data_IF_109729245649
#
_entry.id   IF_109729245649
#
_cell.length_a   1.000
_cell.length_b   1.000
_cell.length_c   1.000
_cell.angle_alpha   90.00
_cell.angle_beta   90.00
_cell.angle_gamma   90.00
#
_symmetry.space_group_name_H-M   'P 1'
#
loop_
_entity.id
_entity.type
_entity.pdbx_description
1 polymer ?
#
# COMPACT_ATOMS: atom_id res chain seq x y z
N UNK A 1 52.19 17.19 -11.17
CA UNK A 1 50.75 17.17 -11.43
C UNK A 1 49.89 17.08 -9.67
N UNK A 2 49.26 18.18 -9.68
CA UNK A 2 48.63 18.84 -8.38
C UNK A 2 47.73 17.31 -7.95
N UNK A 3 47.89 17.12 -6.53
CA UNK A 3 46.95 16.52 -5.46
C UNK A 3 45.35 16.59 -5.56
N UNK A 4 44.93 15.49 -5.11
CA UNK A 4 43.44 16.17 -5.16
C UNK A 4 43.01 17.13 -4.06
N UNK A 5 43.64 17.39 -3.05
CA UNK A 5 44.16 17.80 -1.92
C UNK A 5 44.09 18.86 -2.22
N UNK A 6 45.47 19.44 -2.91
CA UNK A 6 45.41 21.22 -3.08
C UNK A 6 44.53 21.84 -4.48
N UNK A 7 43.75 20.50 -5.13
CA UNK A 7 42.74 21.18 -5.51
C UNK A 7 41.70 21.27 -4.87
N UNK A 8 41.45 20.76 -4.00
CA UNK A 8 39.94 21.18 -2.69
C UNK A 8 40.46 21.96 -2.40
N UNK A 9 41.47 22.17 -1.72
CA UNK A 9 42.59 24.08 -1.04
C UNK A 9 41.87 25.11 -2.11
N UNK A 10 42.36 24.71 -3.38
CA UNK A 10 42.42 25.82 -4.54
C UNK A 10 40.48 26.09 -4.56
N UNK A 11 39.69 25.32 -4.69
CA UNK A 11 37.93 25.40 -4.37
C UNK A 11 37.61 26.21 -3.56
N UNK A 12 38.26 26.37 -2.13
CA UNK A 12 37.95 26.81 -1.02
C UNK A 12 38.17 28.19 -1.41
N UNK A 13 39.12 28.77 -1.61
CA UNK A 13 39.01 30.35 -2.21
C UNK A 13 38.16 30.43 -3.19
N UNK A 14 37.22 29.68 -3.79
CA UNK A 14 36.18 30.73 -4.76
C UNK A 14 34.99 30.99 -3.75
N UNK A 15 34.66 32.10 -4.23
CA UNK A 15 33.29 32.47 -3.42
C UNK A 15 32.27 32.08 -4.09
N UNK A 16 31.34 31.14 -3.75
CA UNK A 16 30.34 30.58 -4.04
C UNK A 16 29.38 31.02 -5.07
N UNK A 17 30.35 30.65 -6.20
CA UNK A 17 29.99 30.29 -7.57
C UNK A 17 28.42 29.70 -7.38
N UNK A 18 28.84 28.75 -7.25
CA UNK A 18 27.44 27.90 -6.80
C UNK A 18 26.14 27.98 -6.29
N UNK A 19 26.52 29.22 -5.22
CA UNK A 19 25.25 29.57 -4.50
C UNK A 19 24.81 30.89 -5.43
N UNK A 20 25.66 31.65 -6.29
CA UNK A 20 24.92 32.92 -7.13
C UNK A 20 24.28 32.17 -8.15
N UNK A 21 24.46 31.34 -8.71
CA UNK A 21 24.18 30.75 -10.32
C UNK A 21 22.88 30.30 -8.95
N UNK A 22 22.83 29.32 -7.77
CA UNK A 22 21.52 29.28 -7.67
C UNK A 22 20.61 30.08 -7.46
N UNK A 23 20.73 31.29 -6.78
CA UNK A 23 19.80 32.67 -6.52
C UNK A 23 19.79 32.88 -7.40
N UNK A 24 20.12 32.86 -8.77
CA UNK A 24 19.97 33.48 -10.31
C UNK A 24 18.94 32.51 -10.91
N UNK A 25 19.09 31.07 -10.39
CA UNK A 25 17.79 29.98 -10.77
C UNK A 25 16.43 30.05 -10.09
N UNK A 26 17.25 30.57 -9.15
CA UNK A 26 15.79 30.52 -7.80
C UNK A 26 14.86 31.75 -8.59
N UNK A 27 15.49 32.87 -8.32
CA UNK A 27 15.13 34.32 -8.87
C UNK A 27 14.52 34.11 -9.91
N UNK A 28 14.47 33.24 -11.57
CA UNK A 28 14.03 32.78 -12.08
C UNK A 28 13.45 32.32 -12.38
N UNK A 29 13.24 31.20 -11.24
CA UNK A 29 11.99 30.45 -10.93
C UNK A 29 10.84 30.97 -10.17
N UNK A 30 10.90 31.93 -10.06
CA UNK A 30 10.31 32.86 -9.18
C UNK A 30 9.34 33.78 -10.05
N UNK A 31 9.93 34.01 -11.04
CA UNK A 31 9.84 35.01 -12.17
C UNK A 31 8.86 34.33 -13.19
N UNK A 32 8.89 32.76 -13.06
CA UNK A 32 8.00 32.12 -13.70
C UNK A 32 6.38 31.95 -12.77
N UNK A 33 6.88 31.51 -11.60
CA UNK A 33 6.14 31.14 -10.64
C UNK A 33 4.83 32.09 -10.53
N UNK A 34 5.12 34.01 -10.79
CA UNK A 34 4.34 35.03 -10.96
C UNK A 34 3.80 35.06 -12.07
N UNK A 35 4.43 34.78 -13.01
CA UNK A 35 3.88 34.54 -14.56
C UNK A 35 2.74 33.47 -14.23
N UNK A 36 2.46 32.76 -13.81
CA UNK A 36 2.03 30.94 -13.49
C UNK A 36 0.47 31.75 -12.83
N UNK A 37 1.14 32.58 -11.54
CA UNK A 37 -0.36 33.44 -10.94
C UNK A 37 -0.90 33.95 -11.35
N UNK A 38 -0.70 35.54 -12.53
CA UNK A 38 -0.83 35.91 -12.84
C UNK A 38 -1.98 35.39 -14.12
N UNK A 39 -1.68 34.14 -14.88
CA UNK A 39 -2.26 33.42 -15.62
C UNK A 39 -3.48 32.89 -14.91
N UNK A 40 -3.34 32.11 -14.10
CA UNK A 40 -3.99 31.05 -12.46
C UNK A 40 -5.49 32.55 -12.28
N UNK A 41 -5.12 33.79 -12.17
CA UNK A 41 -6.27 34.87 -11.81
C UNK A 41 -6.86 35.52 -12.89
N UNK A 42 -6.45 35.09 -13.77
CA UNK A 42 -7.10 35.52 -14.98
C UNK A 42 -8.02 34.68 -15.60
N UNK A 43 -8.05 33.11 -15.33
CA UNK A 43 -8.97 32.19 -15.14
C UNK A 43 -10.15 32.72 -14.45
N UNK A 44 -11.46 32.72 -15.23
CA UNK A 44 -12.86 32.77 -15.22
C UNK A 44 -13.23 31.78 -14.13
N UNK A 45 -13.09 31.83 -12.65
CA UNK A 45 -13.87 30.92 -11.96
C UNK A 45 -15.14 30.40 -12.60
N UNK A 46 -15.92 31.76 -12.91
CA UNK A 46 -17.37 31.08 -12.95
C UNK A 46 -17.47 30.51 -14.43
N UNK A 47 -16.44 30.19 -15.20
CA UNK A 47 -16.95 29.40 -16.41
C UNK A 47 -16.69 27.76 -16.40
N UNK A 48 -17.80 27.07 -17.14
CA UNK A 48 -17.55 25.46 -17.23
C UNK A 48 -16.38 24.95 -16.93
N UNK A 49 -16.32 23.97 -16.43
CA UNK A 49 -15.02 23.31 -15.64
C UNK A 49 -14.27 22.67 -17.31
N UNK A 50 -14.44 22.47 -18.38
CA UNK A 50 -13.93 21.89 -19.72
C UNK A 50 -13.32 23.53 -20.38
N UNK A 51 -14.34 24.65 -20.03
CA UNK A 51 -13.61 26.22 -20.73
C UNK A 51 -12.37 26.21 -20.04
N UNK A 52 -12.35 25.91 -18.65
CA UNK A 52 -11.28 26.33 -17.57
C UNK A 52 -10.09 25.49 -18.27
N UNK A 53 -10.46 23.95 -17.70
CA UNK A 53 -9.63 23.02 -18.68
C UNK A 53 -8.53 23.52 -19.65
N UNK A 54 -9.49 23.85 -20.63
CA UNK A 54 -8.83 24.48 -22.50
C UNK A 54 -7.92 25.51 -22.04
N UNK A 55 -8.60 26.69 -20.87
CA UNK A 55 -7.18 27.81 -20.94
C UNK A 55 -6.12 27.04 -19.67
N UNK A 56 -6.55 26.44 -18.82
CA UNK A 56 -5.67 26.02 -18.15
C UNK A 56 -3.97 25.05 -19.44
N UNK A 57 -4.63 24.58 -20.36
CA UNK A 57 -4.11 23.38 -21.08
C UNK A 57 -3.43 24.52 -21.76
N UNK A 58 -3.72 25.96 -22.23
CA UNK A 58 -3.45 27.20 -23.15
C UNK A 58 -2.40 28.12 -22.32
N UNK A 59 -2.71 28.15 -21.45
CA UNK A 59 -1.89 28.69 -20.28
C UNK A 59 0.03 27.51 -20.25
N UNK A 60 -0.45 26.23 -19.82
CA UNK A 60 0.76 25.48 -19.42
C UNK A 60 1.61 25.13 -20.85
N UNK A 61 1.01 26.02 -21.96
CA UNK A 61 1.58 26.19 -23.48
C UNK A 61 2.32 27.05 -23.81
N UNK A 62 1.84 28.09 -22.94
CA UNK A 62 2.16 29.80 -23.12
C UNK A 62 3.34 30.03 -22.15
N UNK A 63 3.49 29.11 -20.91
CA UNK A 63 4.46 29.32 -19.89
C UNK A 63 5.12 27.78 -19.65
N UNK A 64 6.13 27.59 -21.08
CA UNK A 64 6.67 26.47 -20.72
C UNK A 64 8.21 26.29 -19.57
N UNK A 65 8.44 25.78 -18.71
CA UNK A 65 9.28 25.64 -17.73
C UNK A 65 10.06 25.04 -18.14
N UNK A 66 11.21 25.25 -19.19
CA UNK A 66 12.41 24.52 -19.70
C UNK A 66 13.70 24.55 -18.96
N UNK A 67 14.25 23.67 -18.32
CA UNK A 67 15.55 24.10 -17.33
C UNK A 67 16.63 24.32 -17.94
N UNK A 68 17.32 24.76 -17.78
CA UNK A 68 18.62 25.25 -18.50
C UNK A 68 19.62 24.05 -18.52
N UNK A 69 20.29 23.53 -19.06
CA UNK A 69 21.54 22.88 -19.19
C UNK A 69 22.38 22.63 -18.19
N UNK A 70 22.90 23.57 -17.55
CA UNK A 70 23.51 24.59 -16.40
C UNK A 70 22.54 24.57 -15.04
N UNK A 71 21.12 24.26 -14.95
CA UNK A 71 20.65 25.00 -13.94
C UNK A 71 20.87 23.68 -12.65
N UNK A 72 21.07 24.41 -11.60
CA UNK A 72 21.27 24.52 -10.26
C UNK A 72 20.59 23.73 -9.69
N UNK A 73 18.98 23.63 -9.65
CA UNK A 73 18.06 23.97 -8.71
C UNK A 73 17.74 22.28 -9.10
N UNK A 74 17.68 21.69 -9.90
CA UNK A 74 17.45 20.36 -9.76
C UNK A 74 18.53 19.10 -8.91
N UNK A 75 19.92 19.78 -8.66
CA UNK A 75 20.80 19.09 -7.64
C UNK A 75 20.41 19.73 -6.63
N UNK A 76 20.12 20.43 -5.92
CA UNK A 76 19.40 21.24 -4.89
C UNK A 76 18.29 20.31 -4.48
N UNK A 77 17.39 20.56 -5.29
CA UNK A 77 15.88 19.89 -5.12
C UNK A 77 16.49 18.55 -4.54
N UNK A 78 17.46 17.34 -5.43
CA UNK A 78 17.59 16.19 -4.87
C UNK A 78 18.33 16.27 -4.06
N UNK A 79 18.91 17.00 -3.12
CA UNK A 79 20.01 17.29 -1.79
C UNK A 79 18.98 17.21 -0.97
N UNK A 80 18.16 18.07 -0.86
CA UNK A 80 17.07 18.28 -0.03
C UNK A 80 15.68 17.29 -0.11
N UNK A 81 15.68 16.81 -1.24
CA UNK A 81 15.00 15.03 -1.18
C UNK A 81 15.65 13.89 0.13
N UNK A 82 16.87 13.64 -0.61
CA UNK A 82 17.54 12.80 0.03
C UNK A 82 17.56 13.21 1.62
N UNK A 83 18.10 14.53 1.95
CA UNK A 83 18.23 14.42 3.58
C UNK A 83 17.14 14.59 4.18
N UNK A 84 15.48 14.99 3.52
CA UNK A 84 14.49 14.43 4.11
C UNK A 84 14.63 13.02 3.92
N UNK A 85 14.22 12.09 3.44
CA UNK A 85 14.40 10.58 3.16
C UNK A 85 15.48 9.93 4.57
N UNK A 86 16.81 10.32 4.48
CA UNK A 86 17.89 10.33 5.30
C UNK A 86 17.24 10.37 6.68
N UNK A 87 16.66 11.61 7.03
CA UNK A 87 16.02 12.29 8.45
C UNK A 87 14.90 11.21 8.56
N UNK A 88 14.08 10.80 8.06
CA UNK A 88 12.82 10.02 8.16
C UNK A 88 13.18 8.86 7.98
N UNK A 89 14.59 7.56 7.78
CA UNK A 89 15.03 6.91 7.85
C UNK A 89 15.50 6.70 9.43
N UNK A 90 16.12 7.82 9.86
CA UNK A 90 17.05 7.76 11.35
C UNK A 90 16.24 7.76 12.23
N UNK A 91 15.15 8.58 11.90
CA UNK A 91 13.65 8.68 12.95
C UNK A 91 12.99 7.75 13.40
N UNK A 92 12.78 6.98 11.75
CA UNK A 92 11.92 5.51 12.47
C UNK A 92 12.26 4.57 13.15
N UNK A 93 11.84 4.50 14.45
CA UNK A 93 12.52 3.17 15.40
C UNK A 93 12.53 1.72 14.26
N UNK A 94 14.46 1.46 14.43
CA UNK A 94 14.18 0.36 13.66
C UNK A 94 14.30 -1.17 14.75
N UNK A 95 13.71 -0.84 15.56
CA UNK A 95 13.31 -1.60 16.71
C UNK A 95 12.66 -3.16 16.02
N UNK A 96 13.20 -4.58 15.74
CA UNK A 96 12.77 -4.99 15.39
C UNK A 96 11.06 -5.27 16.11
N UNK A 97 10.24 -5.60 14.98
CA UNK A 97 8.70 -5.67 15.97
C UNK A 97 8.45 -6.81 16.59
N UNK A 98 8.32 -6.73 17.67
CA UNK A 98 8.70 -7.90 18.67
C UNK A 98 6.92 -8.69 18.48
N UNK A 99 7.33 -9.96 17.95
CA UNK A 99 6.37 -11.13 17.67
C UNK A 99 6.64 -12.00 18.66
N UNK A 100 7.11 -11.63 19.65
CA UNK A 100 7.38 -13.14 20.89
C UNK A 100 5.76 -13.54 21.46
N UNK A 101 4.88 -12.47 21.46
CA UNK A 101 3.28 -12.56 22.32
C UNK A 101 2.36 -13.72 20.57
N UNK A 102 2.88 -13.02 19.54
CA UNK A 102 2.37 -13.81 18.51
C UNK A 102 2.94 -15.01 18.29
N UNK A 103 3.81 -15.37 18.66
CA UNK A 103 4.23 -16.78 17.95
C UNK A 103 4.14 -17.40 19.69
N UNK A 104 4.32 -17.03 20.89
CA UNK A 104 3.69 -18.18 22.08
C UNK A 104 2.16 -18.29 21.75
N UNK A 105 1.22 -17.40 21.30
CA UNK A 105 -0.15 -17.91 21.38
C UNK A 105 -0.08 -18.77 19.81
N UNK A 106 0.39 -18.67 18.93
CA UNK A 106 0.36 -19.88 17.88
C UNK A 106 1.17 -21.13 18.21
N UNK A 107 2.06 -21.37 19.15
CA UNK A 107 2.55 -22.35 19.70
C UNK A 107 1.11 -23.04 20.38
N UNK A 108 0.69 -22.67 21.47
CA UNK A 108 -0.43 -22.83 22.24
C UNK A 108 -1.58 -23.71 21.22
N UNK A 109 -2.16 -22.53 20.34
CA UNK A 109 -3.16 -22.43 19.44
C UNK A 109 -2.51 -24.12 18.34
N UNK A 110 -1.66 -24.79 18.19
CA UNK A 110 -0.85 -25.54 17.56
C UNK A 110 -1.20 -27.03 18.82
N UNK A 111 -0.79 -26.59 19.70
CA UNK A 111 -0.65 -27.66 20.44
C UNK A 111 -2.31 -28.12 20.42
N UNK A 112 -3.24 -27.54 20.86
CA UNK A 112 -4.95 -27.66 21.08
C UNK A 112 -5.23 -28.19 19.98
N UNK A 113 -5.00 -27.65 18.14
CA UNK A 113 -5.01 -28.33 17.36
C UNK A 113 -5.07 -29.97 17.24
N UNK A 114 -3.54 -30.14 17.41
CA UNK A 114 -3.23 -31.41 17.92
C UNK A 114 -3.41 -32.39 18.63
N UNK A 115 -3.96 -31.90 19.69
CA UNK A 115 -4.90 -32.68 20.93
C UNK A 115 -6.30 -32.63 20.27
N UNK A 116 -7.11 -31.84 19.64
CA UNK A 116 -8.18 -32.13 19.39
C UNK A 116 -8.09 -32.98 17.72
N UNK A 117 -7.00 -33.19 17.00
CA UNK A 117 -7.00 -34.05 16.17
C UNK A 117 -6.99 -35.61 16.27
N UNK A 118 -5.59 -35.48 17.41
CA UNK A 118 -5.74 -36.74 18.50
C UNK A 118 -7.31 -37.36 18.39
N UNK A 119 -7.61 -36.19 19.74
CA UNK A 119 -9.11 -37.01 20.02
C UNK A 119 -9.98 -37.32 18.56
N UNK A 120 -10.29 -36.65 18.12
CA UNK A 120 -10.91 -36.94 16.53
C UNK A 120 -10.33 -38.06 15.97
N UNK A 121 -9.12 -38.55 16.22
CA UNK A 121 -8.69 -40.13 15.50
C UNK A 121 -8.90 -40.63 16.16
N UNK A 122 -9.13 -40.77 17.80
CA UNK A 122 -9.58 -41.86 18.77
C UNK A 122 -10.60 -41.87 18.26
N UNK A 123 -11.57 -41.11 18.01
CA UNK A 123 -13.15 -41.25 18.32
C UNK A 123 -13.33 -41.53 16.66
N UNK A 124 -12.89 -41.70 15.63
CA UNK A 124 -12.88 -42.63 14.37
C UNK A 124 -12.40 -43.76 14.37
N UNK A 125 -11.23 -44.14 15.16
CA UNK A 125 -10.62 -45.82 15.43
C UNK A 125 -11.40 -46.34 16.14
N UNK A 126 -12.11 -45.38 17.12
CA UNK A 126 -13.40 -46.30 17.65
C UNK A 126 -14.76 -46.60 16.91
N UNK A 127 -14.99 -47.78 15.85
CA UNK A 127 -15.93 -48.04 15.11
C UNK A 127 -16.64 -47.09 15.30
N UNK A 128 -17.00 -46.19 14.37
CA UNK A 128 -18.11 -45.21 13.93
C UNK A 128 -19.14 -45.90 13.14
N UNK A 129 -19.93 -46.78 14.04
CA UNK A 129 -21.11 -47.67 13.44
C UNK A 129 -22.39 -46.35 12.69
N UNK A 130 -22.02 -45.99 11.80
CA UNK A 130 -23.42 -44.98 11.14
C UNK A 130 -24.17 -45.53 11.69
N UNK A 131 -25.20 -44.85 12.48
CA UNK A 131 -26.99 -45.02 12.34
C UNK A 131 -27.62 -45.25 11.70
N UNK A 132 -27.39 -44.54 10.47
CA UNK A 132 -28.30 -44.56 9.01
C UNK A 132 -28.46 -45.83 8.74
N UNK A 133 -27.75 -46.62 8.64
CA UNK A 133 -28.34 -48.34 8.39
C UNK A 133 -29.90 -48.69 9.15
N UNK A 134 -29.10 -48.52 10.47
CA UNK A 134 -30.04 -48.98 11.66
C UNK A 134 -31.51 -48.02 11.41
N UNK A 135 -31.59 -47.00 11.22
CA UNK A 135 -32.61 -45.98 10.67
C UNK A 135 -33.30 -46.07 9.82
N UNK A 136 -32.91 -46.51 8.57
CA UNK A 136 -32.99 -47.10 7.43
C UNK A 136 -33.98 -48.34 7.14
N UNK A 137 -33.64 -49.39 8.11
CA UNK A 137 -34.40 -49.97 8.16
C UNK A 137 -35.84 -50.13 9.59
N UNK A 138 -35.52 -49.36 10.29
CA UNK A 138 -36.33 -49.53 11.30
C UNK A 138 -38.21 -48.05 10.22
N UNK A 139 -37.15 -47.41 9.58
CA UNK A 139 -37.99 -46.54 8.44
C UNK A 139 -38.43 -47.54 7.27
N UNK A 140 -38.16 -48.45 6.93
CA UNK A 140 -38.65 -49.16 6.12
C UNK A 140 -40.06 -50.44 6.77
N UNK A 141 -39.32 -50.75 7.85
CA UNK A 141 -40.06 -51.79 8.52
C UNK A 141 -41.66 -50.82 8.94
N UNK A 142 -41.50 -50.16 9.49
CA UNK A 142 -42.75 -48.97 9.65
C UNK A 142 -43.24 -48.46 8.44
N UNK A 143 -43.05 -48.37 7.19
CA UNK A 143 -43.53 -48.44 6.12
C UNK A 143 -44.36 -49.25 5.44
N UNK A 144 -43.69 -50.45 5.91
CA UNK A 144 -44.29 -52.08 5.65
C UNK A 144 -45.61 -51.88 6.49
N UNK A 145 -45.50 -51.70 7.96
CA UNK A 145 -46.33 -51.80 8.71
C UNK A 145 -47.69 -50.96 8.05
N UNK A 146 -47.74 -49.17 7.67
CA UNK A 146 -48.08 -48.76 7.64
C UNK A 146 -49.12 -48.80 6.37
N UNK A 147 -48.37 -49.33 5.11
CA UNK A 147 -49.19 -49.96 3.95
C UNK A 147 -49.75 -50.88 4.01
N UNK A 148 -49.48 -52.01 5.35
CA UNK A 148 -50.74 -53.12 5.31
C UNK A 148 -51.32 -52.83 6.38
N UNK A 149 -51.77 -51.70 7.03
CA UNK A 149 -52.74 -50.95 7.78
C UNK A 149 -53.37 -50.36 6.96
N UNK A 150 -53.13 -49.41 5.86
CA UNK A 150 -54.03 -49.21 4.93
C UNK A 150 -54.52 -49.88 3.92
N UNK A 151 -53.86 -51.01 3.73
CA UNK A 151 -54.58 -51.99 2.72
C UNK A 151 -55.78 -52.71 4.11
N UNK A 152 -55.74 -52.79 4.88
CA UNK A 152 -56.51 -53.65 5.69
C UNK A 152 -58.05 -52.73 5.73
N UNK A 153 -57.47 -51.33 6.02
CA UNK A 153 -58.83 -50.52 6.57
C UNK A 153 -59.45 -50.25 4.72
N UNK A 154 -58.61 -50.43 3.51
CA UNK A 154 -59.47 -50.25 1.82
C UNK A 154 -59.72 -51.18 1.74
N UNK A 155 -59.42 -52.56 2.10
CA UNK A 155 -60.40 -53.88 2.19
C UNK A 155 -61.68 -54.19 2.74
N UNK A 156 -62.04 -53.29 3.07
CA UNK A 156 -63.55 -53.08 4.11
C UNK A 156 -64.14 -52.22 3.23
#
# INVERSE_FOLDING_TARGET
MMSLRERLESLDDLPNTYTQVLQKDIARVEGFIKECDKAISMLDESASVEAQIIALYHTLGAIPYIPDKNDTITTAATTVVLEKLVNQYKTQPTSPTDYSEMITSLKALRSEKLNHISDLQLKLAGEFASPLHAKLAEASSLHDLLSSYIAKINSK
#
